data_IF_329405162329
#
_entry.id   IF_329405162329
#
_cell.length_a   1.000
_cell.length_b   1.000
_cell.length_c   1.000
_cell.angle_alpha   90.00
_cell.angle_beta   90.00
_cell.angle_gamma   90.00
#
_symmetry.space_group_name_H-M   'P 1'
#
loop_
_entity.id
_entity.type
_entity.pdbx_description
1 polymer ?
#
# COMPACT_ATOMS: atom_id res chain seq x y z
N UNK A 1 -31.50 -13.19 13.61
CA UNK A 1 -30.06 -13.01 13.56
C UNK A 1 -30.16 -11.44 13.33
N UNK A 2 -29.78 -10.76 13.80
CA UNK A 2 -29.50 -9.42 13.11
C UNK A 2 -28.28 -9.25 12.24
N UNK A 3 -28.19 -9.09 11.21
CA UNK A 3 -27.16 -8.66 10.12
C UNK A 3 -25.91 -7.76 10.63
N UNK A 4 -24.79 -8.60 10.59
CA UNK A 4 -23.73 -7.65 11.51
C UNK A 4 -23.99 -6.55 10.22
N UNK A 5 -23.81 -5.49 10.80
CA UNK A 5 -23.64 -4.10 9.65
C UNK A 5 -21.93 -3.87 9.09
N UNK A 6 -21.93 -3.78 7.67
CA UNK A 6 -20.63 -3.90 6.76
C UNK A 6 -19.78 -3.10 7.75
N UNK A 7 -18.07 -3.30 8.07
CA UNK A 7 -17.18 -2.77 8.43
C UNK A 7 -16.31 -1.45 7.43
N UNK A 8 -16.62 -0.71 6.98
CA UNK A 8 -15.87 0.16 6.25
C UNK A 8 -14.63 0.44 6.21
N UNK A 9 -13.50 -0.11 5.60
CA UNK A 9 -11.77 0.01 5.68
C UNK A 9 -11.25 0.69 4.95
N UNK A 10 -12.07 1.58 3.85
CA UNK A 10 -11.76 2.77 2.80
C UNK A 10 -11.51 4.35 3.56
N UNK A 11 -10.60 4.46 2.68
CA UNK A 11 -9.82 5.79 3.54
C UNK A 11 -9.35 5.63 4.65
N UNK A 12 -8.23 4.28 5.46
CA UNK A 12 -7.96 4.64 6.55
C UNK A 12 -6.47 3.89 6.20
N UNK A 13 -5.52 3.68 7.38
CA UNK A 13 -4.76 2.65 7.30
C UNK A 13 -4.47 1.17 7.09
N UNK A 14 -6.03 0.90 7.10
CA UNK A 14 -5.99 -0.46 7.44
C UNK A 14 -6.16 -0.86 5.55
N UNK A 15 -7.28 -0.44 4.95
CA UNK A 15 -6.89 -0.18 3.69
C UNK A 15 -5.83 -0.06 2.81
N UNK A 16 -5.00 0.84 3.20
CA UNK A 16 -3.21 0.74 2.71
C UNK A 16 -2.47 -0.11 3.06
N UNK A 17 -2.86 -0.16 4.43
CA UNK A 17 -2.00 -1.95 4.60
C UNK A 17 -2.54 -2.91 3.75
N UNK A 18 -3.37 -3.21 3.40
CA UNK A 18 -3.92 -3.91 2.46
C UNK A 18 -3.37 -4.27 1.07
N UNK A 19 -3.28 -2.53 1.06
CA UNK A 19 -3.18 -2.93 -0.66
C UNK A 19 -1.57 -3.16 -1.12
N UNK A 20 -0.95 -2.62 0.17
CA UNK A 20 0.55 -3.03 0.39
C UNK A 20 0.72 -4.58 0.25
N UNK A 21 -0.01 -5.44 1.60
CA UNK A 21 -0.22 -6.82 1.42
C UNK A 21 -0.11 -7.46 0.00
N UNK A 22 -1.18 -6.83 -0.62
CA UNK A 22 -1.81 -7.54 -1.91
C UNK A 22 -1.10 -7.52 -2.80
N UNK A 23 0.38 -6.33 -2.60
CA UNK A 23 1.36 -6.05 -3.82
C UNK A 23 2.44 -6.76 -3.82
N UNK A 24 2.77 -7.10 -1.58
CA UNK A 24 3.88 -7.77 -1.59
C UNK A 24 4.04 -9.35 -1.90
N UNK A 25 2.20 -9.88 -1.56
CA UNK A 25 2.18 -10.98 -1.70
C UNK A 25 2.48 -11.78 -3.06
N UNK A 26 2.36 -10.97 -4.30
CA UNK A 26 2.71 -11.05 -6.08
C UNK A 26 4.74 -11.58 -6.19
N UNK A 27 5.08 -10.55 -5.37
CA UNK A 27 6.33 -10.67 -5.05
C UNK A 27 7.12 -11.55 -4.21
N UNK A 28 6.31 -11.88 -3.23
CA UNK A 28 7.54 -12.47 -1.60
C UNK A 28 6.66 -14.01 -1.09
N UNK A 29 5.91 -13.68 -1.65
CA UNK A 29 4.46 -14.70 -1.17
C UNK A 29 4.65 -16.01 -2.05
N UNK A 30 5.10 -17.32 -1.66
CA UNK A 30 5.03 -18.61 -2.65
C UNK A 30 5.82 -19.99 -1.48
N UNK A 31 4.96 -20.90 -1.60
CA UNK A 31 5.33 -22.05 -0.84
C UNK A 31 6.86 -22.60 -1.49
N UNK A 32 7.22 -23.72 -0.98
CA UNK A 32 8.27 -24.25 -1.08
C UNK A 32 9.65 -23.31 -1.70
N UNK A 33 9.30 -22.29 -1.41
CA UNK A 33 10.91 -21.10 -2.38
C UNK A 33 11.37 -21.07 -1.08
N UNK A 34 12.85 -21.06 -1.02
CA UNK A 34 13.68 -20.45 -0.24
C UNK A 34 13.66 -19.11 0.07
N UNK A 35 13.90 -18.44 -1.40
CA UNK A 35 13.70 -16.91 -1.26
C UNK A 35 12.52 -16.31 -1.17
N UNK A 36 11.22 -16.81 -0.82
CA UNK A 36 9.80 -16.36 -0.34
C UNK A 36 9.43 -16.77 0.96
N UNK A 37 8.33 -16.08 1.10
CA UNK A 37 7.87 -16.56 2.35
C UNK A 37 6.34 -17.53 2.29
N UNK A 38 5.90 -17.92 3.08
CA UNK A 38 4.52 -18.62 2.94
C UNK A 38 3.41 -17.77 3.18
N UNK A 39 3.39 -17.11 3.62
CA UNK A 39 2.55 -15.44 4.23
C UNK A 39 3.10 -14.16 3.93
N UNK A 40 2.30 -13.19 3.86
CA UNK A 40 2.46 -11.56 3.52
C UNK A 40 1.41 -11.62 4.50
N UNK A 41 0.82 -10.89 5.65
CA UNK A 41 0.01 -10.81 5.91
C UNK A 41 -0.44 -9.58 6.63
N UNK A 42 -1.32 -8.37 6.67
CA UNK A 42 -1.14 -7.51 7.91
C UNK A 42 -1.37 -7.03 9.67
N UNK A 43 -0.65 -6.55 10.35
CA UNK A 43 -0.48 -6.76 11.82
C UNK A 43 -0.75 -5.55 12.39
N UNK A 44 -1.12 -5.84 13.79
CA UNK A 44 -1.49 -4.85 14.16
C UNK A 44 -0.57 -3.53 15.19
N UNK A 45 0.47 -4.12 14.52
CA UNK A 45 1.58 -3.24 15.83
C UNK A 45 2.91 -4.03 15.79
N UNK A 46 4.01 -3.65 16.48
CA UNK A 46 5.61 -4.05 17.19
C UNK A 46 5.28 -5.34 17.87
N UNK A 47 6.18 -6.18 17.90
CA UNK A 47 6.19 -7.35 18.73
C UNK A 47 6.84 -6.92 19.90
N UNK A 48 6.04 -7.52 20.77
CA UNK A 48 6.77 -7.28 22.17
C UNK A 48 7.62 -8.41 22.77
N UNK A 49 7.42 -9.68 22.50
CA UNK A 49 7.76 -11.15 23.12
C UNK A 49 8.20 -11.55 21.86
N UNK A 50 8.91 -12.88 22.10
CA UNK A 50 9.34 -13.52 21.36
C UNK A 50 8.29 -14.45 21.48
N UNK A 51 7.57 -15.01 21.97
CA UNK A 51 6.05 -15.50 21.85
C UNK A 51 5.30 -15.40 20.78
N UNK A 52 4.83 -13.74 21.07
CA UNK A 52 4.27 -13.14 20.27
C UNK A 52 4.92 -13.60 18.76
N UNK A 53 6.11 -13.48 18.45
CA UNK A 53 6.71 -14.06 17.19
C UNK A 53 6.41 -14.63 16.46
N UNK A 54 6.29 -15.98 17.15
CA UNK A 54 6.33 -17.62 17.29
C UNK A 54 5.21 -18.13 17.06
N UNK A 55 3.80 -16.48 17.49
CA UNK A 55 2.49 -17.39 16.75
C UNK A 55 1.70 -16.45 15.97
N UNK A 56 2.57 -15.63 15.01
CA UNK A 56 2.42 -15.07 14.03
C UNK A 56 3.39 -16.08 12.79
N UNK A 57 4.15 -16.44 13.21
CA UNK A 57 4.91 -17.24 12.29
C UNK A 57 3.98 -18.20 11.05
N UNK A 58 4.06 -18.20 10.21
CA UNK A 58 3.49 -19.44 9.35
C UNK A 58 4.33 -20.39 8.83
N UNK A 59 4.36 -21.80 9.46
CA UNK A 59 5.10 -22.81 9.31
C UNK A 59 6.76 -22.44 8.97
N UNK A 60 7.34 -23.35 8.75
CA UNK A 60 8.51 -22.73 8.71
C UNK A 60 9.26 -21.98 7.50
N UNK A 61 8.15 -22.09 6.43
CA UNK A 61 8.51 -21.11 5.18
C UNK A 61 8.77 -19.46 5.89
N UNK A 62 8.10 -19.46 7.00
CA UNK A 62 8.43 -18.13 7.61
C UNK A 62 7.36 -16.63 6.99
N UNK A 63 7.18 -15.60 7.60
CA UNK A 63 6.22 -14.73 7.47
C UNK A 63 6.41 -13.53 6.98
N UNK A 64 6.12 -12.16 6.57
CA UNK A 64 5.80 -10.99 6.35
C UNK A 64 4.76 -10.89 6.96
N UNK A 65 4.85 -10.18 8.63
CA UNK A 65 3.53 -9.07 8.62
C UNK A 65 4.12 -7.56 8.52
N UNK A 66 2.67 -6.69 7.86
CA UNK A 66 3.03 -5.26 7.82
C UNK A 66 1.95 -4.81 8.98
N UNK A 67 2.93 -3.48 9.28
CA UNK A 67 2.43 -2.80 10.53
C UNK A 67 1.99 -1.85 10.24
N UNK A 68 1.25 -0.65 9.96
CA UNK A 68 1.20 1.13 10.43
C UNK A 68 1.77 1.23 11.47
N UNK A 69 2.88 2.08 12.12
CA UNK A 69 3.31 2.17 13.05
C UNK A 69 2.97 3.80 13.76
N UNK A 70 2.74 4.69 12.56
CA UNK A 70 2.71 6.10 13.15
C UNK A 70 1.79 6.77 11.79
N UNK A 71 1.07 7.87 11.85
CA UNK A 71 0.56 8.26 10.82
C UNK A 71 1.31 10.24 11.37
N UNK A 72 1.31 10.64 10.56
CA UNK A 72 2.15 12.03 10.56
C UNK A 72 1.82 12.97 9.64
N UNK A 73 2.11 14.35 9.60
CA UNK A 73 2.18 15.34 8.98
C UNK A 73 0.34 15.10 7.91
N UNK A 74 -0.73 15.10 8.76
CA UNK A 74 -2.21 14.49 8.28
C UNK A 74 -2.49 16.39 7.67
N UNK A 75 -2.88 15.86 6.51
CA UNK A 75 -2.85 17.66 5.51
C UNK A 75 -4.60 17.15 4.91
N UNK A 76 -5.80 18.00 4.78
CA UNK A 76 -6.67 18.19 3.76
C UNK A 76 -6.60 19.09 2.55
N UNK A 77 -5.89 18.86 1.64
CA UNK A 77 -5.75 19.66 0.37
C UNK A 77 -6.84 19.64 -0.82
N UNK A 78 -7.05 18.29 -1.29
CA UNK A 78 -7.79 18.01 -2.61
C UNK A 78 -7.88 16.45 -2.09
N UNK A 79 -8.12 16.02 -0.95
CA UNK A 79 -8.54 14.95 -0.01
C UNK A 79 -7.51 15.06 1.28
N UNK A 80 -7.87 13.98 2.27
CA UNK A 80 -6.88 13.89 3.35
C UNK A 80 -5.50 13.28 3.21
N UNK A 81 -4.50 13.40 3.12
CA UNK A 81 -3.16 12.57 2.99
C UNK A 81 -2.51 12.81 4.24
N UNK A 82 -1.68 11.80 4.54
CA UNK A 82 -1.15 11.22 5.98
C UNK A 82 0.47 10.58 5.79
N UNK A 83 1.63 11.31 6.29
CA UNK A 83 2.69 10.29 6.01
C UNK A 83 2.14 9.04 7.16
N UNK A 84 2.50 8.03 6.29
CA UNK A 84 2.28 6.48 7.42
C UNK A 84 3.94 6.00 7.37
N UNK A 85 4.41 6.24 8.67
CA UNK A 85 5.22 4.86 9.02
C UNK A 85 4.65 3.36 9.23
N UNK A 86 5.50 2.65 8.53
CA UNK A 86 5.26 1.50 8.20
C UNK A 86 6.61 0.36 8.13
N UNK A 87 6.37 -1.11 9.30
CA UNK A 87 6.98 -1.59 8.94
C UNK A 87 6.79 -3.13 9.02
N UNK A 88 7.66 -3.96 8.15
CA UNK A 88 7.46 -5.44 7.94
C UNK A 88 8.44 -5.95 8.73
N UNK A 89 7.81 -6.76 9.28
CA UNK A 89 8.33 -7.82 9.72
C UNK A 89 8.43 -9.05 9.33
N UNK A 90 9.72 -9.56 9.00
CA UNK A 90 10.43 -10.71 8.60
C UNK A 90 10.43 -11.37 9.48
N UNK A 91 10.25 -12.43 9.30
CA UNK A 91 10.13 -14.21 10.47
C UNK A 91 10.32 -14.75 9.47
N UNK A 92 11.52 -16.00 9.72
CA UNK A 92 11.95 -17.50 9.51
C UNK A 92 12.63 -18.28 10.35
N UNK A 93 12.30 -19.13 10.01
CA UNK A 93 12.55 -20.67 10.93
C UNK A 93 13.70 -21.38 9.73
N UNK A 94 14.76 -22.54 9.85
CA UNK A 94 15.41 -23.02 9.06
C UNK A 94 14.55 -23.68 8.34
N UNK A 95 14.88 -24.17 7.06
CA UNK A 95 13.88 -24.33 5.78
C UNK A 95 14.46 -25.12 4.69
N UNK A 96 14.36 -26.58 4.12
CA UNK A 96 15.06 -26.99 3.24
C UNK A 96 16.60 -26.82 3.32
N UNK A 97 17.16 -27.12 4.50
CA UNK A 97 19.08 -27.29 4.77
C UNK A 97 19.18 -25.67 4.91
N UNK A 98 18.52 -24.47 4.43
CA UNK A 98 18.97 -23.09 4.38
C UNK A 98 18.85 -22.65 5.46
N UNK A 99 19.66 -21.69 6.21
CA UNK A 99 19.87 -21.45 7.96
C UNK A 99 19.09 -20.29 7.26
N UNK A 100 18.09 -19.89 8.64
CA UNK A 100 16.69 -18.54 8.62
C UNK A 100 17.71 -17.16 8.92
N UNK A 101 18.68 -17.04 9.34
CA UNK A 101 19.72 -16.32 8.94
C UNK A 101 20.15 -15.48 7.82
N UNK A 102 20.26 -16.48 6.64
CA UNK A 102 20.61 -15.95 5.28
C UNK A 102 19.37 -15.81 4.44
N UNK A 103 18.05 -16.48 4.87
CA UNK A 103 17.08 -16.42 4.39
C UNK A 103 16.22 -15.00 4.36
N UNK A 104 16.32 -14.69 5.94
CA UNK A 104 15.57 -13.32 6.68
C UNK A 104 16.35 -12.36 5.64
N UNK A 105 17.75 -12.23 5.96
CA UNK A 105 18.56 -11.41 5.58
C UNK A 105 18.53 -10.69 3.79
N UNK A 106 18.53 -12.16 3.12
CA UNK A 106 18.17 -11.89 1.35
C UNK A 106 16.70 -11.16 1.18
N UNK A 107 15.74 -11.87 2.12
CA UNK A 107 14.39 -11.49 1.95
C UNK A 107 14.19 -9.70 2.25
N UNK A 108 14.61 -9.55 3.70
CA UNK A 108 14.35 -7.91 3.68
C UNK A 108 15.87 -7.21 2.85
N UNK A 109 16.43 -7.80 2.19
CA UNK A 109 17.42 -7.00 1.21
C UNK A 109 16.48 -6.74 -0.10
N UNK A 110 15.25 -8.04 -0.30
CA UNK A 110 14.82 -7.93 -1.44
C UNK A 110 13.77 -7.20 -1.59
N UNK A 111 12.91 -7.04 -0.20
CA UNK A 111 11.89 -5.83 0.09
C UNK A 111 12.39 -4.65 -0.28
N UNK A 112 13.21 -4.73 0.84
CA UNK A 112 13.37 -3.61 0.79
C UNK A 112 14.02 -2.43 -0.39
N UNK A 113 14.18 -3.27 -1.38
CA UNK A 113 14.58 -3.03 -3.08
C UNK A 113 13.42 -2.79 -3.47
N UNK A 114 12.36 -3.06 -3.78
CA UNK A 114 11.51 -3.32 -4.12
C UNK A 114 10.46 -2.52 -3.35
N UNK A 115 10.21 -1.53 -2.40
CA UNK A 115 9.43 -0.91 -1.84
C UNK A 115 10.12 0.43 -2.54
N UNK A 116 11.39 0.75 -2.57
CA UNK A 116 11.98 1.69 -2.92
C UNK A 116 11.59 1.82 -4.53
N UNK A 117 11.35 1.32 -5.64
CA UNK A 117 10.78 1.36 -6.48
C UNK A 117 9.67 2.12 -6.89
N UNK A 118 9.77 3.20 -8.41
CA UNK A 118 8.41 3.36 -8.73
C UNK A 118 7.18 3.38 -8.64
N UNK A 119 7.68 1.66 -9.27
CA UNK A 119 6.03 1.13 -9.61
C UNK A 119 5.53 0.72 -8.19
N UNK A 120 6.20 0.65 -7.12
CA UNK A 120 5.89 0.07 -5.80
C UNK A 120 4.50 0.96 -5.35
N UNK A 121 5.12 2.01 -5.70
CA UNK A 121 3.94 3.57 -5.31
C UNK A 121 2.64 3.07 -5.78
N UNK A 122 2.33 3.04 -7.11
CA UNK A 122 1.35 2.28 -7.75
C UNK A 122 0.36 1.69 -7.70
N UNK A 123 1.43 0.37 -6.76
CA UNK A 123 1.14 -0.75 -6.77
C UNK A 123 0.72 -0.89 -5.33
N UNK A 124 1.13 -0.26 -4.64
CA UNK A 124 0.50 0.19 -3.22
C UNK A 124 -0.65 1.35 -3.51
N UNK A 125 -0.98 1.95 -4.41
CA UNK A 125 -2.12 2.76 -4.46
C UNK A 125 -1.40 4.30 -3.02
N UNK A 126 -0.06 4.31 -3.10
CA UNK A 126 0.55 5.59 -2.70
C UNK A 126 0.52 6.69 -3.41
N UNK A 127 0.46 7.94 -2.70
CA UNK A 127 0.25 9.12 -3.41
C UNK A 127 1.87 9.69 -3.99
N UNK A 128 2.85 8.53 -2.79
CA UNK A 128 4.33 9.13 -3.18
C UNK A 128 5.09 7.79 -2.93
N UNK A 129 6.42 7.99 -3.59
CA UNK A 129 7.45 6.64 -3.51
C UNK A 129 7.73 6.64 -1.76
N UNK A 130 8.00 5.55 -1.44
CA UNK A 130 8.34 5.85 -0.10
C UNK A 130 10.14 5.96 0.02
N UNK A 131 10.58 7.18 1.80
CA UNK A 131 11.07 7.71 2.05
C UNK A 131 11.68 7.05 3.33
N UNK A 132 13.41 7.21 3.70
CA UNK A 132 13.43 6.45 5.02
C UNK A 132 13.50 4.96 4.79
N UNK A 133 13.76 4.13 4.04
CA UNK A 133 13.61 3.34 4.41
C UNK A 133 15.28 2.68 4.85
N UNK A 134 15.17 1.89 6.06
CA UNK A 134 15.95 1.27 6.72
C UNK A 134 15.79 -0.39 7.02
N UNK A 135 16.66 -1.30 7.12
CA UNK A 135 16.26 -2.49 7.18
C UNK A 135 17.24 -2.58 8.83
N UNK A 136 16.38 -3.52 9.42
CA UNK A 136 17.15 -4.01 11.15
C UNK A 136 17.29 -5.55 11.35
N UNK A 137 18.20 -5.83 11.41
CA UNK A 137 18.21 -7.25 12.01
C UNK A 137 17.43 -7.08 13.82
N UNK A 138 16.41 -7.54 14.27
CA UNK A 138 16.01 -7.52 15.49
C UNK A 138 16.29 -9.19 16.03
N UNK A 139 17.82 -9.61 15.90
CA UNK A 139 18.14 -10.84 16.74
C UNK A 139 18.00 -10.53 18.01
N UNK A 140 17.70 -11.65 18.90
CA UNK A 140 17.61 -11.46 20.44
C UNK A 140 18.13 -13.16 20.59
N UNK A 141 18.03 -13.65 22.19
CA UNK A 141 18.62 -14.81 22.48
C UNK A 141 16.97 -15.46 22.47
N UNK A 142 16.13 -14.93 23.11
CA UNK A 142 14.83 -15.00 22.97
C UNK A 142 14.00 -15.95 21.45
N UNK A 143 14.21 -15.31 20.73
CA UNK A 143 14.18 -15.61 19.09
C UNK A 143 14.90 -16.64 19.05
N UNK A 144 16.09 -16.92 19.18
CA UNK A 144 16.92 -17.47 18.79
C UNK A 144 16.69 -18.87 19.74
N UNK A 145 16.99 -19.09 20.59
CA UNK A 145 16.09 -20.03 21.28
C UNK A 145 15.06 -20.60 20.93
N UNK A 146 13.82 -19.77 19.77
CA UNK A 146 13.01 -20.43 19.93
C UNK A 146 12.78 -21.13 18.37
N UNK A 147 14.42 -21.15 17.61
CA UNK A 147 14.67 -21.23 16.33
C UNK A 147 14.08 -19.87 15.19
N UNK A 148 14.26 -19.14 15.52
CA UNK A 148 13.55 -17.55 14.74
C UNK A 148 14.40 -16.62 14.84
N UNK A 149 14.59 -16.11 13.55
CA UNK A 149 15.12 -14.96 12.95
C UNK A 149 14.21 -13.69 12.54
N UNK A 150 14.52 -13.14 13.29
CA UNK A 150 13.60 -11.62 12.83
C UNK A 150 14.33 -10.68 12.01
N UNK A 151 13.84 -9.64 11.27
CA UNK A 151 14.05 -8.73 10.43
C UNK A 151 13.00 -7.64 10.30
N UNK A 152 13.60 -6.28 10.48
CA UNK A 152 12.23 -4.98 10.34
C UNK A 152 13.02 -4.36 9.17
N UNK A 153 11.92 -4.21 7.72
CA UNK A 153 12.09 -3.58 7.47
C UNK A 153 11.33 -2.35 7.27
N UNK A 154 11.70 -1.08 7.97
CA UNK A 154 10.80 0.36 8.10
C UNK A 154 10.77 1.47 6.74
N UNK A 155 9.77 2.24 6.29
CA UNK A 155 9.78 3.18 5.45
C UNK A 155 8.53 4.36 6.02
N UNK A 156 8.45 4.73 5.27
CA UNK A 156 7.47 6.32 5.75
C UNK A 156 7.08 6.57 4.58
N UNK A 157 5.64 6.53 4.02
CA UNK A 157 4.88 6.60 2.80
C UNK A 157 3.75 7.73 2.81
N UNK A 158 3.63 8.33 2.04
CA UNK A 158 2.40 8.98 2.31
C UNK A 158 0.97 8.85 1.21
N UNK A 159 -0.01 8.39 1.66
CA UNK A 159 -1.45 7.64 1.79
C UNK A 159 -2.28 8.69 1.93
N UNK A 160 -3.23 8.27 1.03
CA UNK A 160 -4.97 8.93 1.23
C UNK A 160 -5.27 8.18 2.17
N UNK A 161 -5.92 9.47 3.02
CA UNK A 161 -7.00 8.66 4.23
C UNK A 161 -7.92 9.17 3.87
N UNK A 162 -9.07 9.02 2.96
CA UNK A 162 -10.19 9.71 2.55
C UNK A 162 -10.95 8.99 1.74
N UNK A 163 -12.10 8.82 1.62
CA UNK A 163 -13.00 8.15 1.18
C UNK A 163 -12.63 8.55 -0.29
N UNK A 164 -12.80 7.75 -1.42
CA UNK A 164 -12.85 8.23 -2.97
C UNK A 164 -13.66 9.33 -3.04
N UNK A 165 -13.61 10.32 -3.50
CA UNK A 165 -14.90 11.23 -3.92
C UNK A 165 -15.54 10.37 -5.21
N UNK A 166 -17.00 9.83 -5.02
CA UNK A 166 -17.53 9.65 -5.94
C UNK A 166 -18.30 10.67 -6.49
N UNK A 167 -17.95 10.94 -7.74
CA UNK A 167 -17.98 11.65 -9.03
C UNK A 167 -19.56 11.79 -9.35
N UNK A 168 -19.84 10.58 -8.66
CA UNK A 168 -21.30 10.50 -9.39
C UNK A 168 -22.04 11.12 -8.41
N UNK A 169 -21.85 11.52 -7.74
CA UNK A 169 -22.74 11.84 -6.38
C UNK A 169 -22.31 13.65 -6.38
N UNK A 170 -21.22 14.32 -7.32
CA UNK A 170 -20.99 15.46 -7.16
C UNK A 170 -22.10 16.27 -8.37
N UNK A 171 -22.94 17.39 -7.25
CA UNK A 171 -23.23 17.91 -8.54
C UNK A 171 -23.24 18.24 -9.93
N UNK A 172 -23.97 18.65 -10.70
CA UNK A 172 -24.02 18.82 -12.33
C UNK A 172 -23.03 19.78 -12.72
N UNK A 173 -22.31 19.94 -11.61
CA UNK A 173 -21.22 21.58 -11.89
C UNK A 173 -20.08 20.78 -12.72
N UNK A 174 -19.89 20.19 -13.42
CA UNK A 174 -18.88 19.60 -14.42
C UNK A 174 -18.93 19.87 -16.28
N UNK A 175 -20.07 20.63 -16.05
CA UNK A 175 -20.14 21.26 -17.56
C UNK A 175 -18.67 22.22 -17.51
N UNK A 176 -18.20 22.11 -18.21
CA UNK A 176 -17.13 23.41 -18.77
C UNK A 176 -17.10 24.06 -20.05
N UNK A 177 -17.56 25.20 -20.07
CA UNK A 177 -18.08 26.06 -21.18
C UNK A 177 -16.87 26.79 -21.54
N UNK A 178 -16.01 26.33 -22.55
CA UNK A 178 -14.87 26.72 -23.12
C UNK A 178 -14.82 27.42 -24.65
N UNK A 179 -14.70 28.74 -24.27
CA UNK A 179 -14.69 29.68 -25.52
C UNK A 179 -13.27 30.16 -25.96
N UNK A 180 -12.87 29.03 -27.21
CA UNK A 180 -11.54 29.64 -27.53
C UNK A 180 -11.87 30.62 -28.79
N UNK A 181 -10.62 31.66 -27.82
CA UNK A 181 -10.53 33.05 -28.47
C UNK A 181 -8.98 33.00 -29.75
N UNK A 182 -9.04 33.23 -30.74
CA UNK A 182 -7.80 32.95 -31.69
C UNK A 182 -8.13 34.68 -32.38
N UNK A 183 -6.46 35.51 -31.68
CA UNK A 183 -6.42 37.52 -32.25
C UNK A 183 -7.53 37.92 -31.63
N UNK A 184 -8.63 37.40 -30.49
CA UNK A 184 -9.40 38.58 -30.11
C UNK A 184 -10.64 38.15 -30.78
N UNK A 185 -10.46 37.24 -31.49
CA UNK A 185 -11.74 36.86 -31.78
C UNK A 185 -12.19 35.62 -31.48
N UNK A 186 -13.80 35.55 -31.01
CA UNK A 186 -14.00 33.72 -30.63
C UNK A 186 -14.47 33.31 -31.59
N UNK A 187 -13.45 32.30 -31.65
CA UNK A 187 -13.93 31.31 -32.88
C UNK A 187 -15.38 30.31 -33.07
N UNK A 188 -16.02 30.56 -32.27
CA UNK A 188 -17.84 29.96 -32.08
C UNK A 188 -18.43 30.71 -30.97
N UNK A 189 -19.79 31.17 -31.93
CA UNK A 189 -20.27 32.08 -31.22
C UNK A 189 -21.21 31.43 -29.82
N UNK A 190 -20.94 30.68 -29.67
CA UNK A 190 -21.33 29.91 -28.25
C UNK A 190 -20.01 28.92 -28.14
N UNK A 191 -20.30 29.03 -26.73
CA UNK A 191 -19.14 27.76 -25.75
C UNK A 191 -19.42 26.68 -25.91
N UNK A 192 -18.16 25.73 -26.48
CA UNK A 192 -18.43 24.30 -26.63
C UNK A 192 -18.56 23.60 -24.94
N UNK A 193 -19.47 23.36 -24.63
CA UNK A 193 -20.03 22.55 -23.60
C UNK A 193 -19.16 21.09 -23.29
N UNK A 194 -18.10 20.96 -22.71
CA UNK A 194 -17.34 19.43 -22.70
C UNK A 194 -18.41 19.28 -21.30
N UNK A 195 -18.91 17.45 -21.52
CA UNK A 195 -19.61 16.99 -19.98
C UNK A 195 -17.90 15.83 -20.00
N UNK A 196 -17.61 16.47 -18.77
CA UNK A 196 -16.60 16.05 -18.28
C UNK A 196 -16.71 14.52 -17.65
N UNK A 197 -18.06 13.97 -17.87
CA UNK A 197 -18.38 12.75 -17.02
C UNK A 197 -18.35 11.63 -18.06
N UNK A 198 -18.62 11.95 -19.47
CA UNK A 198 -18.88 10.75 -20.15
C UNK A 198 -17.84 10.76 -21.79
N UNK A 199 -16.77 11.55 -21.67
CA UNK A 199 -15.83 11.60 -22.84
C UNK A 199 -16.49 10.79 -24.03
N UNK A 200 -18.23 11.48 -24.14
CA UNK A 200 -18.60 10.91 -25.22
C UNK A 200 -19.01 12.55 -26.11
N UNK A 201 -18.32 12.56 -27.12
CA UNK A 201 -18.89 13.68 -27.92
C UNK A 201 -19.90 13.30 -28.68
N UNK A 202 -20.82 13.87 -28.33
CA UNK A 202 -22.17 14.39 -29.08
C UNK A 202 -21.90 14.57 -30.51
N UNK A 203 -21.17 14.27 -31.82
CA UNK A 203 -21.19 14.15 -32.82
C UNK A 203 -22.59 14.31 -33.33
N UNK A 204 -23.21 15.10 -33.47
CA UNK A 204 -24.82 15.71 -34.20
C UNK A 204 -24.32 15.63 -35.43
N UNK A 205 -24.22 14.45 -36.40
CA UNK A 205 -24.61 13.92 -37.48
C UNK A 205 -25.53 14.88 -38.14
N UNK A 206 -25.32 16.28 -38.64
CA UNK A 206 -26.40 17.24 -39.76
C UNK A 206 -26.51 16.13 -40.72
N UNK A 207 -27.81 15.83 -40.95
CA UNK A 207 -28.88 15.88 -42.36
C UNK A 207 -28.88 16.97 -42.70
#
# INVERSE_FOLDING_TARGET
MSERPAFVTLGSTVSAAENIVNWLKAELEGEKQPDRVEKVERHIGQFNTPDQVKSYMSGRGGSIRIAALRVRNIQNRRGMTGLVTWAAYIMMADFWGYPRDARCEVIAGRLARRISCREAAAGMKAERMAENIAAENLWSGGLDNLGITMWAVTWEQEFRLDDEIDLSTLPEFLRLGATIVVNGQSVSDEPQIINVREGQTDDKEND
#
